data_IF_252825110017
#
_entry.id   IF_252825110017
#
_cell.length_a   1.000
_cell.length_b   1.000
_cell.length_c   1.000
_cell.angle_alpha   90.00
_cell.angle_beta   90.00
_cell.angle_gamma   90.00
#
_symmetry.space_group_name_H-M   'P 1'
#
loop_
_entity.id
_entity.type
_entity.pdbx_description
1 polymer ?
#
# COMPACT_ATOMS: atom_id res chain seq x y z
N UNK A 1 21.04 -24.08 -22.45
CA UNK A 1 19.57 -22.79 -21.85
C UNK A 1 18.65 -23.23 -22.86
N UNK A 2 17.85 -24.01 -22.68
CA UNK A 2 16.47 -24.68 -23.84
C UNK A 2 15.75 -23.71 -24.21
N UNK A 3 15.29 -23.44 -24.86
CA UNK A 3 13.99 -22.63 -25.08
C UNK A 3 13.17 -22.38 -24.93
N UNK A 4 12.69 -23.90 -24.76
CA UNK A 4 11.71 -24.65 -24.14
C UNK A 4 11.71 -24.09 -22.59
N UNK A 5 12.83 -24.15 -21.71
CA UNK A 5 12.49 -23.27 -20.29
C UNK A 5 12.03 -21.50 -20.45
N UNK A 6 12.49 -21.46 -21.43
CA UNK A 6 12.86 -19.91 -21.57
C UNK A 6 10.92 -19.47 -22.08
N UNK A 7 10.51 -20.28 -22.77
CA UNK A 7 8.87 -20.55 -23.04
C UNK A 7 8.13 -20.61 -21.87
N UNK A 8 8.33 -21.19 -20.87
CA UNK A 8 7.43 -21.62 -19.45
C UNK A 8 7.37 -20.46 -19.22
N UNK A 9 9.40 -19.90 -18.65
CA UNK A 9 9.33 -18.69 -17.92
C UNK A 9 8.51 -17.38 -18.49
N UNK A 10 8.26 -17.50 -19.74
CA UNK A 10 7.59 -16.06 -20.34
C UNK A 10 6.40 -16.66 -20.14
N UNK A 11 5.84 -17.78 -20.04
CA UNK A 11 4.26 -17.47 -19.93
C UNK A 11 3.51 -17.98 -18.82
N UNK A 12 4.57 -18.14 -17.73
CA UNK A 12 4.62 -18.12 -16.05
C UNK A 12 4.64 -16.40 -15.78
N UNK A 13 5.80 -15.76 -16.27
CA UNK A 13 5.88 -14.16 -16.17
C UNK A 13 4.53 -13.43 -16.53
N UNK A 14 4.30 -13.52 -17.78
CA UNK A 14 2.70 -12.97 -18.04
C UNK A 14 1.36 -13.39 -18.02
N UNK A 15 1.24 -14.61 -16.75
CA UNK A 15 -0.02 -14.79 -16.27
C UNK A 15 0.35 -14.39 -14.77
N UNK A 16 1.23 -13.43 -14.26
CA UNK A 16 1.27 -12.64 -12.67
C UNK A 16 -0.35 -11.63 -13.20
N UNK A 17 -1.18 -11.91 -12.84
CA UNK A 17 -2.80 -10.71 -12.69
C UNK A 17 -1.68 -9.59 -11.77
N UNK A 18 -1.95 -7.83 -12.65
CA UNK A 18 -1.74 -6.85 -12.09
C UNK A 18 -2.15 -6.84 -11.03
N UNK A 19 -1.36 -6.71 -9.58
CA UNK A 19 -1.94 -6.14 -8.72
C UNK A 19 -2.28 -4.86 -8.31
N UNK A 20 -3.03 -4.49 -7.69
CA UNK A 20 -3.52 -2.95 -7.91
C UNK A 20 -3.96 -2.80 -6.74
N UNK A 21 -2.60 -1.98 -6.54
CA UNK A 21 -2.30 -1.31 -4.58
C UNK A 21 -2.74 -0.32 -4.79
N UNK A 22 -3.68 0.43 -3.13
CA UNK A 22 -3.83 1.70 -3.13
C UNK A 22 -2.87 2.12 -1.65
N UNK A 23 -2.46 3.19 -1.52
CA UNK A 23 -1.43 4.05 -0.63
C UNK A 23 -2.28 4.99 0.10
N UNK A 24 -2.34 5.53 1.66
CA UNK A 24 -3.26 6.56 1.93
C UNK A 24 -1.50 7.74 1.80
N UNK A 25 -1.85 9.15 1.62
CA UNK A 25 -0.46 10.25 1.75
C UNK A 25 0.60 10.33 2.23
N UNK A 26 -0.24 9.97 3.97
CA UNK A 26 0.78 9.86 4.83
C UNK A 26 1.57 8.51 5.11
N UNK A 27 0.79 7.33 4.78
CA UNK A 27 1.89 6.31 4.91
C UNK A 27 2.74 6.32 3.67
N UNK A 28 2.21 6.67 2.24
CA UNK A 28 3.03 6.88 1.06
C UNK A 28 4.38 7.43 1.58
N UNK A 29 4.62 8.76 1.99
CA UNK A 29 5.22 9.52 2.06
C UNK A 29 6.58 8.55 3.21
N UNK A 30 6.22 8.44 4.24
CA UNK A 30 6.99 7.55 4.76
C UNK A 30 7.42 6.12 4.44
N UNK A 31 6.85 5.08 3.98
CA UNK A 31 6.45 3.51 3.93
C UNK A 31 6.95 3.25 2.58
N UNK A 32 6.42 4.23 1.32
CA UNK A 32 6.16 3.57 0.33
C UNK A 32 7.99 2.80 -0.51
N UNK A 33 8.80 3.86 -0.57
CA UNK A 33 10.18 3.40 -1.14
C UNK A 33 10.26 2.00 -0.62
N UNK A 34 10.69 2.10 0.96
CA UNK A 34 10.80 1.04 1.62
C UNK A 34 9.90 -0.21 1.02
N UNK A 35 9.32 -0.02 1.13
CA UNK A 35 7.89 -1.51 0.70
C UNK A 35 8.45 -1.79 -0.83
N UNK A 36 8.59 -0.73 -1.79
CA UNK A 36 8.69 -1.14 -2.66
C UNK A 36 10.27 -1.56 -2.70
N UNK A 37 11.02 -1.32 -2.00
CA UNK A 37 12.47 -2.19 -2.18
C UNK A 37 12.20 -3.34 -1.76
N UNK A 38 11.48 -3.65 -0.86
CA UNK A 38 11.39 -5.16 -0.37
C UNK A 38 10.45 -5.68 -1.14
N UNK A 39 10.10 -5.05 -1.99
CA UNK A 39 8.96 -6.46 -2.82
C UNK A 39 10.33 -6.39 -3.91
N UNK A 40 11.03 -5.62 -4.37
CA UNK A 40 11.99 -6.09 -5.65
C UNK A 40 12.63 -6.68 -4.76
N UNK A 41 12.91 -6.67 -3.85
CA UNK A 41 14.24 -7.96 -3.48
C UNK A 41 14.03 -9.52 -3.56
N UNK A 42 12.70 -9.64 -2.80
CA UNK A 42 11.78 -10.91 -3.10
C UNK A 42 11.11 -11.08 -4.55
N UNK A 43 11.25 -10.34 -5.57
CA UNK A 43 11.13 -10.34 -6.88
C UNK A 43 9.47 -10.58 -6.73
N UNK A 44 8.96 -9.50 -5.83
CA UNK A 44 7.61 -9.47 -5.97
C UNK A 44 7.14 -8.30 -6.94
N UNK A 45 7.87 -7.79 -7.10
CA UNK A 45 7.74 -6.44 -7.89
C UNK A 45 7.15 -6.52 -9.15
N UNK A 46 6.98 -7.59 -9.66
CA UNK A 46 6.65 -7.58 -10.91
C UNK A 46 4.90 -7.50 -11.18
N UNK A 47 4.62 -6.71 -11.71
CA UNK A 47 3.35 -6.14 -12.17
C UNK A 47 2.43 -5.20 -10.95
N UNK A 48 2.92 -4.68 -10.12
CA UNK A 48 2.12 -3.53 -9.02
C UNK A 48 1.73 -2.14 -9.52
N UNK A 49 0.67 -2.04 -9.67
CA UNK A 49 0.59 -0.50 -9.79
C UNK A 49 0.00 -0.02 -8.61
N UNK A 50 0.43 1.14 -7.83
CA UNK A 50 -0.40 1.72 -6.79
C UNK A 50 -0.69 3.63 -7.42
N UNK A 51 -2.31 3.37 -6.77
CA UNK A 51 -2.93 4.56 -6.48
C UNK A 51 -2.47 5.27 -5.06
N UNK A 52 -2.20 6.54 -5.33
CA UNK A 52 -2.44 7.30 -3.81
C UNK A 52 -3.91 8.07 -3.72
N UNK A 53 -4.28 7.80 -2.82
CA UNK A 53 -5.20 8.41 -2.33
C UNK A 53 -5.56 8.67 -1.42
N UNK A 54 -7.28 9.65 -0.50
CA UNK A 54 -7.22 9.51 0.81
C UNK A 54 -7.92 8.26 1.45
N UNK A 55 -7.62 8.18 2.26
CA UNK A 55 -8.37 6.55 2.89
C UNK A 55 -9.59 6.15 3.26
N UNK A 56 -10.62 7.04 3.00
CA UNK A 56 -12.03 7.32 2.50
C UNK A 56 -12.00 6.98 0.81
N UNK A 57 -11.81 7.22 0.15
CA UNK A 57 -11.39 6.98 -1.52
C UNK A 57 -10.58 4.93 -1.49
N UNK A 58 -9.83 4.99 -1.46
CA UNK A 58 -9.20 3.96 -1.06
C UNK A 58 -9.81 3.06 -0.57
N UNK A 59 -10.86 2.98 0.43
CA UNK A 59 -12.32 2.01 1.20
C UNK A 59 -13.21 2.10 0.11
N UNK A 60 -13.49 3.15 -0.79
CA UNK A 60 -14.05 2.68 -1.96
C UNK A 60 -13.83 1.59 -2.64
N UNK A 61 -12.85 2.52 -3.48
CA UNK A 61 -12.09 1.26 -4.57
C UNK A 61 -12.23 0.05 -3.86
N UNK A 62 -11.68 -0.19 -2.65
CA UNK A 62 -11.66 -1.74 -2.26
C UNK A 62 -12.55 -2.62 -2.22
N UNK A 63 -13.90 -1.33 -1.73
CA UNK A 63 -15.48 -2.50 -1.55
C UNK A 63 -15.78 -2.48 -3.34
N UNK A 64 -15.48 -1.72 -4.10
CA UNK A 64 -15.93 -1.78 -5.41
C UNK A 64 -14.64 -2.96 -6.40
N UNK A 65 -14.20 -3.18 -5.76
CA UNK A 65 -13.04 -4.17 -6.46
C UNK A 65 -12.15 -3.38 -7.60
N UNK A 66 -11.82 -1.99 -7.26
CA UNK A 66 -11.22 -1.09 -8.44
C UNK A 66 -9.60 -1.91 -7.83
N UNK A 67 -9.33 -1.75 -6.49
CA UNK A 67 -7.68 -1.76 -6.28
C UNK A 67 -7.88 -3.42 -5.03
N UNK A 68 -6.91 -3.91 -5.09
CA UNK A 68 -6.88 -5.55 -4.37
C UNK A 68 -6.38 -5.24 -2.75
N UNK A 69 -5.60 -4.27 -2.49
CA UNK A 69 -5.38 -3.95 -1.45
C UNK A 69 -4.81 -2.59 -1.05
N UNK A 70 -4.68 -2.11 -0.21
CA UNK A 70 -5.01 -1.18 0.41
C UNK A 70 -3.81 -0.62 1.88
N UNK A 71 -2.84 0.17 1.54
CA UNK A 71 -2.38 0.98 3.01
C UNK A 71 -3.09 2.27 3.48
N UNK A 72 -3.57 1.95 4.64
CA UNK A 72 -4.45 3.09 4.87
C UNK A 72 -3.97 3.78 6.28
N UNK A 73 -4.38 5.10 6.73
CA UNK A 73 -4.65 5.37 8.77
C UNK A 73 -5.88 5.46 8.49
N UNK A 74 -6.22 5.15 9.94
CA UNK A 74 -7.66 5.23 10.87
C UNK A 74 -7.07 5.43 12.04
N UNK A 75 -8.31 6.36 12.71
CA UNK A 75 -8.47 6.46 13.88
C UNK A 75 -8.99 5.44 14.71
N UNK A 76 -9.84 4.48 14.41
CA UNK A 76 -10.12 3.26 14.81
C UNK A 76 -10.19 2.45 14.10
N UNK A 77 -10.24 0.94 14.55
CA UNK A 77 -10.15 -0.09 14.02
C UNK A 77 -11.01 -0.42 12.68
N UNK A 78 -10.89 -0.99 11.82
CA UNK A 78 -11.37 -1.28 10.28
C UNK A 78 -12.15 -2.83 10.57
N UNK A 79 -12.77 -2.63 10.68
CA UNK A 79 -13.90 -4.09 10.86
C UNK A 79 -15.51 -3.88 9.95
N UNK A 80 -15.42 -4.16 8.66
CA UNK A 80 -16.57 -4.72 8.50
C UNK A 80 -16.58 -6.26 7.54
N UNK A 81 -17.83 -6.37 6.47
CA UNK A 81 -17.92 -8.01 6.04
C UNK A 81 -16.90 -7.42 4.48
N UNK A 82 -16.65 -6.45 4.22
CA UNK A 82 -16.35 -6.64 2.88
C UNK A 82 -14.65 -6.66 2.32
N UNK A 83 -13.97 -6.41 3.09
CA UNK A 83 -12.24 -6.89 3.22
C UNK A 83 -12.14 -6.89 4.97
N UNK A 84 -10.95 -7.87 4.84
CA UNK A 84 -9.83 -7.89 5.90
C UNK A 84 -9.13 -7.11 6.23
N UNK A 85 -8.70 -6.56 7.06
CA UNK A 85 -8.17 -5.84 7.52
C UNK A 85 -6.70 -6.26 8.75
N UNK A 86 -6.01 -6.06 8.77
CA UNK A 86 -4.53 -6.27 9.54
C UNK A 86 -3.91 -4.82 10.02
N UNK A 87 -3.79 -4.84 11.75
CA UNK A 87 -3.09 -3.52 11.96
C UNK A 87 -1.65 -4.07 11.93
N UNK A 88 -0.56 -3.00 10.88
CA UNK A 88 0.23 -2.89 11.16
C UNK A 88 1.53 -2.11 12.18
N UNK A 89 0.90 -1.22 12.20
CA UNK A 89 1.30 -0.38 13.54
C UNK A 89 0.43 0.60 14.22
N UNK A 90 0.90 1.41 15.39
CA UNK A 90 -0.02 2.52 15.79
C UNK A 90 0.89 3.20 15.76
N UNK A 91 0.08 4.87 15.45
CA UNK A 91 1.32 6.16 15.86
C UNK A 91 0.62 7.10 17.03
N UNK A 92 1.42 7.58 17.79
CA UNK A 92 0.60 8.65 18.52
C UNK A 92 0.66 9.94 17.45
N UNK A 93 -0.45 10.63 17.66
CA UNK A 93 -1.16 11.69 17.27
C UNK A 93 -0.13 12.85 17.86
N UNK A 94 0.60 13.85 17.26
CA UNK A 94 1.09 14.73 18.14
C UNK A 94 0.92 16.24 17.74
N UNK A 95 0.77 17.10 18.64
CA UNK A 95 0.34 18.62 18.52
C UNK A 95 1.92 19.31 18.47
N UNK A 96 1.87 19.89 16.84
CA UNK A 96 3.07 20.68 16.66
C UNK A 96 2.81 21.91 16.61
N UNK A 97 3.48 22.83 17.51
CA UNK A 97 3.05 24.30 17.42
C UNK A 97 5.15 24.79 16.78
N UNK A 98 4.90 26.15 16.38
CA UNK A 98 5.46 26.81 16.12
C UNK A 98 6.52 27.01 17.45
N UNK A 99 7.56 27.23 17.55
CA UNK A 99 9.01 27.67 18.76
C UNK A 99 8.81 29.31 19.25
N UNK A 100 7.79 30.05 18.27
CA UNK A 100 8.19 31.28 18.25
C UNK A 100 6.56 31.43 19.01
N UNK A 101 5.47 30.27 18.96
CA UNK A 101 4.08 30.39 19.47
C UNK A 101 4.12 30.96 21.05
N UNK A 102 3.27 31.70 21.49
CA UNK A 102 3.09 32.47 22.56
C UNK A 102 2.57 31.24 23.99
N UNK A 103 2.29 30.39 23.40
CA UNK A 103 2.07 29.01 23.81
C UNK A 103 2.78 27.35 23.99
N UNK A 104 4.41 27.75 23.32
CA UNK A 104 5.23 26.88 23.62
C UNK A 104 5.43 27.09 25.31
N UNK A 105 4.68 25.38 26.16
CA UNK A 105 4.93 25.36 27.18
C UNK A 105 5.32 24.05 27.09
#
# INVERSE_FOLDING_TARGET
>A
MNLFEMTKNEVAEANYPQLRGGVSPIVGKVYLAKILTELDQENLNHNIEITEAGSNDLSAKLKNGEIDIALLNSLSPINNNHYQSKLLRTNSVKLIVSQQHHHSS
#
